data_IF_710067749594
#
_entry.id   IF_710067749594
#
_cell.length_a   1.000
_cell.length_b   1.000
_cell.length_c   1.000
_cell.angle_alpha   90.00
_cell.angle_beta   90.00
_cell.angle_gamma   90.00
#
_symmetry.space_group_name_H-M   'P 1'
#
loop_
_entity.id
_entity.type
_entity.pdbx_description
1 polymer ?
#
# COMPACT_ATOMS: atom_id res chain seq x y z
N UNK A 1 5.27 -57.73 28.11
CA UNK A 1 6.10 -58.18 29.30
C UNK A 1 6.30 -56.90 30.39
N UNK A 2 5.64 -56.97 31.25
CA UNK A 2 5.83 -56.17 32.45
C UNK A 2 6.94 -55.20 32.54
N UNK A 3 6.86 -54.15 33.05
CA UNK A 3 7.57 -53.59 34.59
C UNK A 3 7.16 -52.33 34.83
N UNK A 4 6.29 -51.69 36.00
CA UNK A 4 6.26 -51.09 36.66
C UNK A 4 7.10 -51.00 37.78
N UNK A 5 7.55 -49.68 38.12
CA UNK A 5 7.19 -49.24 39.28
C UNK A 5 8.14 -47.89 39.70
N UNK A 6 7.59 -46.59 40.16
CA UNK A 6 7.29 -45.84 41.21
C UNK A 6 8.67 -45.79 42.28
N UNK A 7 9.23 -44.29 42.70
CA UNK A 7 9.65 -44.09 44.02
C UNK A 7 9.07 -42.58 43.86
N UNK A 8 8.78 -42.53 45.37
CA UNK A 8 8.43 -40.92 45.84
C UNK A 8 9.51 -40.63 46.60
N UNK A 9 8.87 -39.37 47.35
CA UNK A 9 9.61 -38.43 47.98
C UNK A 9 10.67 -36.78 48.12
N UNK A 10 10.93 -36.33 48.27
CA UNK A 10 10.86 -35.65 49.65
C UNK A 10 10.21 -34.18 49.63
N UNK A 11 9.39 -33.69 50.43
CA UNK A 11 8.98 -32.40 51.69
C UNK A 11 9.36 -30.93 51.38
N UNK A 12 9.24 -29.74 50.88
CA UNK A 12 8.49 -29.12 52.04
C UNK A 12 8.00 -27.70 51.66
N UNK A 13 7.00 -27.78 52.55
CA UNK A 13 6.62 -26.39 53.23
C UNK A 13 5.57 -25.26 52.75
N UNK A 14 4.75 -24.89 52.94
CA UNK A 14 3.76 -23.85 53.63
C UNK A 14 4.13 -22.23 52.75
N UNK A 15 2.38 -21.88 52.28
CA UNK A 15 1.64 -21.32 53.62
C UNK A 15 0.54 -20.96 52.84
N UNK A 16 -1.02 -21.11 53.26
CA UNK A 16 -2.43 -20.44 52.51
C UNK A 16 -2.54 -19.28 53.07
N UNK A 17 -3.45 -18.50 52.10
CA UNK A 17 -4.47 -17.93 52.04
C UNK A 17 -5.95 -18.41 50.86
N UNK A 18 -6.55 -18.91 51.24
CA UNK A 18 -8.05 -17.90 52.02
C UNK A 18 -9.13 -17.73 51.66
N UNK A 19 -9.95 -18.66 50.42
CA UNK A 19 -11.24 -18.76 49.98
C UNK A 19 -11.97 -18.64 51.00
N UNK A 20 -13.49 -17.89 50.96
CA UNK A 20 -14.61 -17.89 51.51
C UNK A 20 -15.18 -18.28 50.87
N UNK A 21 -16.21 -19.06 51.33
CA UNK A 21 -17.64 -19.53 50.67
C UNK A 21 -18.80 -19.08 51.91
N UNK A 22 -19.92 -18.50 51.10
CA UNK A 22 -21.23 -19.23 51.84
C UNK A 22 -22.43 -18.00 51.26
N UNK A 23 -23.36 -18.33 51.04
CA UNK A 23 -24.56 -19.84 51.32
C UNK A 23 -25.70 -20.11 50.27
N UNK A 24 -26.02 -21.34 50.18
CA UNK A 24 -27.02 -21.51 49.85
C UNK A 24 -27.79 -22.05 50.77
N UNK A 25 -29.25 -21.11 50.93
CA UNK A 25 -30.50 -21.62 51.65
C UNK A 25 -31.89 -21.62 49.98
N UNK A 26 -32.83 -22.99 50.12
CA UNK A 26 -33.47 -22.88 49.38
C UNK A 26 -34.83 -22.21 49.82
N UNK A 27 -36.01 -21.61 49.85
CA UNK A 27 -37.53 -22.08 50.06
C UNK A 27 -38.39 -21.70 48.81
N UNK A 28 -38.85 -22.80 48.66
CA UNK A 28 -39.98 -23.00 47.76
C UNK A 28 -41.17 -22.41 48.29
N UNK A 29 -42.41 -21.37 47.08
CA UNK A 29 -43.38 -21.60 47.43
C UNK A 29 -43.73 -20.66 46.27
N UNK A 30 -45.25 -21.51 45.87
CA UNK A 30 -45.80 -20.68 44.65
C UNK A 30 -46.74 -19.03 45.02
N UNK A 31 -46.74 -18.53 43.92
CA UNK A 31 -48.32 -18.20 43.37
C UNK A 31 -47.77 -17.14 42.43
N UNK A 32 -48.80 -17.22 41.50
CA UNK A 32 -49.38 -15.90 40.37
C UNK A 32 -49.01 -15.12 39.95
N UNK A 33 -48.64 -14.61 38.49
CA UNK A 33 -49.35 -13.47 38.00
C UNK A 33 -49.00 -11.88 37.98
N UNK A 34 -47.47 -11.48 37.03
CA UNK A 34 -47.23 -9.91 36.54
C UNK A 34 -47.09 -10.21 35.38
N UNK A 35 -48.02 -10.22 34.65
CA UNK A 35 -47.61 -9.30 32.76
C UNK A 35 -47.25 -8.11 33.07
N UNK A 36 -45.96 -8.07 32.52
CA UNK A 36 -45.38 -6.80 32.69
C UNK A 36 -44.57 -6.71 30.69
N UNK A 37 -45.19 -6.20 30.12
CA UNK A 37 -44.74 -5.64 28.68
C UNK A 37 -43.03 -5.28 28.24
N UNK A 38 -43.28 -6.16 27.15
CA UNK A 38 -42.12 -5.93 26.24
C UNK A 38 -42.69 -4.96 25.52
N UNK A 39 -41.61 -3.76 25.50
CA UNK A 39 -41.69 -2.57 24.36
C UNK A 39 -42.08 -2.89 22.73
N UNK A 40 -42.76 -2.74 22.12
CA UNK A 40 -43.45 -3.29 21.14
C UNK A 40 -41.90 -1.99 20.24
N UNK A 41 -42.27 -3.02 18.98
CA UNK A 41 -41.49 -2.42 17.64
C UNK A 41 -42.32 -1.27 17.02
N UNK A 42 -41.79 0.07 16.66
CA UNK A 42 -42.89 0.77 15.74
C UNK A 42 -43.31 0.34 14.37
N UNK A 43 -44.17 0.65 14.27
CA UNK A 43 -45.09 -0.13 12.62
C UNK A 43 -44.59 1.30 11.96
N UNK A 44 -44.42 1.50 10.46
CA UNK A 44 -44.23 2.48 9.85
C UNK A 44 -45.05 3.32 9.16
N UNK A 45 -45.13 4.79 9.43
CA UNK A 45 -46.16 5.73 9.27
C UNK A 45 -45.96 6.78 9.64
N UNK A 46 -45.18 7.65 9.50
CA UNK A 46 -45.26 8.92 9.38
C UNK A 46 -44.29 9.80 8.74
N UNK A 47 -44.71 10.73 7.61
CA UNK A 47 -43.44 11.08 6.93
C UNK A 47 -42.51 12.32 7.76
N UNK A 48 -41.49 12.00 7.38
CA UNK A 48 -40.25 13.08 7.83
C UNK A 48 -40.43 14.25 6.86
N UNK A 49 -40.69 15.54 7.26
CA UNK A 49 -40.44 16.60 6.49
C UNK A 49 -39.02 17.34 6.79
N UNK A 50 -38.34 17.47 5.48
CA UNK A 50 -36.48 17.85 5.88
C UNK A 50 -37.01 19.28 6.18
N UNK A 51 -35.58 19.59 6.81
CA UNK A 51 -35.56 20.99 7.23
C UNK A 51 -35.55 22.14 6.35
N UNK A 52 -35.65 23.30 6.33
CA UNK A 52 -35.99 24.24 6.01
C UNK A 52 -34.58 24.85 5.04
N UNK A 53 -34.39 25.16 4.09
CA UNK A 53 -33.26 25.79 3.19
C UNK A 53 -32.26 27.20 3.87
N UNK A 54 -31.09 27.27 3.87
CA UNK A 54 -30.61 28.83 4.06
C UNK A 54 -31.05 29.37 3.23
N UNK A 55 -31.20 30.57 3.64
CA UNK A 55 -31.26 32.20 3.45
C UNK A 55 -30.31 32.47 2.31
N UNK A 56 -30.40 33.02 0.79
CA UNK A 56 -29.08 33.34 -0.13
C UNK A 56 -28.50 34.69 0.62
N UNK A 57 -27.56 34.52 0.54
CA UNK A 57 -26.45 35.85 0.61
C UNK A 57 -26.51 36.95 -0.90
N UNK A 58 -26.27 37.98 -0.43
CA UNK A 58 -26.67 39.02 -1.18
C UNK A 58 -25.71 38.83 -2.70
N UNK A 59 -26.27 39.89 -3.57
CA UNK A 59 -25.93 39.62 -4.94
C UNK A 59 -25.05 40.54 -4.92
N UNK A 60 -23.61 40.03 -5.84
CA UNK A 60 -22.56 40.97 -6.20
C UNK A 60 -22.40 40.63 -7.89
N UNK A 61 -22.35 41.92 -8.53
CA UNK A 61 -22.49 42.13 -10.04
C UNK A 61 -21.36 41.00 -10.74
N UNK A 62 -21.28 40.93 -11.54
CA UNK A 62 -20.31 40.16 -12.54
C UNK A 62 -19.22 41.46 -13.10
N UNK A 63 -17.82 40.95 -12.73
CA UNK A 63 -16.89 42.02 -13.64
C UNK A 63 -16.95 40.84 -15.04
N UNK A 64 -17.14 41.75 -16.31
CA UNK A 64 -16.90 40.53 -17.57
C UNK A 64 -15.51 40.28 -17.86
N UNK A 65 -15.85 39.09 -18.63
CA UNK A 65 -14.32 38.74 -18.74
C UNK A 65 -14.92 37.78 -20.09
N UNK A 66 -14.43 37.53 -21.20
CA UNK A 66 -14.47 37.18 -22.71
C UNK A 66 -14.85 35.69 -22.75
N UNK A 67 -16.28 35.79 -23.29
CA UNK A 67 -16.26 34.39 -24.01
C UNK A 67 -15.27 34.08 -25.24
N UNK A 68 -14.51 33.17 -24.99
CA UNK A 68 -14.23 32.10 -25.95
C UNK A 68 -14.61 30.68 -25.71
N UNK A 69 -15.26 30.15 -26.71
CA UNK A 69 -15.51 29.22 -26.71
C UNK A 69 -15.34 27.99 -26.24
N UNK A 70 -14.91 26.98 -25.60
CA UNK A 70 -13.78 25.47 -25.12
C UNK A 70 -14.86 24.72 -26.24
N UNK A 71 -14.65 24.28 -27.29
CA UNK A 71 -14.70 23.47 -28.33
C UNK A 71 -14.74 21.89 -27.16
N UNK A 72 -15.69 21.73 -27.14
CA UNK A 72 -15.92 20.29 -26.59
C UNK A 72 -15.40 18.94 -27.40
N UNK A 73 -14.17 18.50 -26.48
CA UNK A 73 -13.61 17.41 -27.37
C UNK A 73 -14.08 16.46 -27.29
N UNK A 74 -14.93 16.30 -28.33
CA UNK A 74 -15.44 14.41 -28.30
C UNK A 74 -14.26 13.21 -27.83
N UNK A 75 -13.93 12.55 -27.15
CA UNK A 75 -12.92 11.40 -26.85
C UNK A 75 -13.10 10.61 -28.62
N UNK A 76 -12.18 10.31 -28.88
CA UNK A 76 -11.70 9.71 -30.03
C UNK A 76 -12.60 8.34 -29.97
N UNK A 77 -12.74 7.35 -30.66
CA UNK A 77 -13.87 5.82 -30.85
C UNK A 77 -12.79 4.98 -30.36
N UNK A 78 -13.13 4.35 -29.21
CA UNK A 78 -12.24 2.87 -28.40
C UNK A 78 -11.65 2.23 -30.07
N UNK A 79 -10.27 2.00 -29.97
CA UNK A 79 -9.99 1.15 -30.57
C UNK A 79 -10.75 0.11 -30.72
N UNK A 80 -10.84 -1.44 -31.81
CA UNK A 80 -11.65 -2.45 -31.49
C UNK A 80 -10.66 -3.21 -30.84
N UNK A 81 -11.17 -4.29 -29.71
CA UNK A 81 -10.45 -5.05 -28.90
C UNK A 81 -9.27 -5.34 -29.21
N UNK A 82 -8.22 -4.70 -28.69
CA UNK A 82 -6.80 -4.93 -29.15
C UNK A 82 -6.51 -6.94 -28.54
N UNK A 83 -6.41 -7.34 -29.87
CA UNK A 83 -5.99 -8.93 -29.95
C UNK A 83 -4.44 -8.74 -28.63
N UNK A 84 -5.43 -9.67 -27.18
CA UNK A 84 -4.25 -9.94 -26.07
C UNK A 84 -2.67 -10.09 -26.95
N UNK A 85 -1.79 -10.55 -26.28
CA UNK A 85 -0.59 -11.17 -26.48
C UNK A 85 -0.81 -12.65 -26.41
N UNK A 86 -0.27 -13.04 -26.59
CA UNK A 86 0.08 -14.85 -26.60
C UNK A 86 1.23 -14.48 -25.58
N UNK A 87 0.31 -15.33 -24.46
CA UNK A 87 0.94 -15.87 -23.15
C UNK A 87 0.74 -16.66 -22.38
N UNK A 88 2.06 -17.99 -22.04
CA UNK A 88 2.02 -19.12 -21.59
C UNK A 88 1.17 -19.00 -19.91
N UNK A 89 0.88 -17.94 -19.11
CA UNK A 89 0.21 -17.31 -18.35
C UNK A 89 -1.19 -16.97 -18.70
N UNK A 90 -2.24 -17.84 -18.58
CA UNK A 90 -3.56 -16.91 -18.41
C UNK A 90 -4.13 -15.72 -18.56
N UNK A 91 -4.79 -14.57 -19.04
CA UNK A 91 -4.84 -13.20 -18.61
C UNK A 91 -6.29 -13.77 -19.10
N UNK A 92 -7.01 -12.90 -17.37
CA UNK A 92 -8.04 -12.64 -17.38
C UNK A 92 -8.56 -11.16 -17.27
N UNK A 93 -9.47 -10.62 -17.83
CA UNK A 93 -10.09 -9.43 -18.13
C UNK A 93 -11.06 -9.24 -17.49
N UNK A 94 -11.85 -9.53 -16.99
CA UNK A 94 -13.47 -9.72 -16.26
C UNK A 94 -13.52 -10.43 -14.83
N UNK A 95 -14.02 -8.84 -13.97
CA UNK A 95 -13.70 -9.32 -12.76
C UNK A 95 -14.71 -10.76 -12.00
N UNK A 96 -15.32 -10.95 -12.75
CA UNK A 96 -16.24 -12.05 -13.03
C UNK A 96 -15.79 -13.44 -13.21
N UNK A 97 -15.03 -13.51 -14.42
CA UNK A 97 -13.88 -14.79 -14.72
C UNK A 97 -12.37 -15.07 -13.12
N UNK A 98 -12.17 -13.33 -12.69
CA UNK A 98 -11.17 -13.83 -12.20
C UNK A 98 -11.91 -14.76 -10.44
N UNK A 99 -13.08 -13.79 -10.39
CA UNK A 99 -13.50 -14.49 -9.06
C UNK A 99 -14.57 -16.06 -9.37
N UNK A 100 -14.43 -16.49 -10.71
CA UNK A 100 -14.96 -17.74 -10.55
C UNK A 100 -12.80 -18.55 -10.27
N UNK A 101 -12.01 -18.28 -10.92
CA UNK A 101 -10.93 -18.49 -10.95
C UNK A 101 -10.08 -18.70 -9.05
N UNK A 102 -10.50 -17.45 -8.57
CA UNK A 102 -10.62 -17.62 -7.19
C UNK A 102 -11.20 -18.40 -6.50
N UNK A 103 -12.80 -18.83 -6.65
CA UNK A 103 -13.66 -19.28 -6.07
C UNK A 103 -13.20 -21.41 -6.35
N UNK A 104 -12.61 -21.26 -6.97
CA UNK A 104 -11.88 -22.72 -7.56
C UNK A 104 -10.92 -23.23 -6.54
N UNK A 105 -9.76 -22.21 -6.92
CA UNK A 105 -8.77 -21.89 -5.60
C UNK A 105 -9.12 -21.89 -4.49
N UNK A 106 -10.22 -21.59 -3.92
CA UNK A 106 -10.81 -21.43 -2.86
C UNK A 106 -11.25 -23.23 -2.19
N UNK A 107 -11.79 -23.63 -3.02
CA UNK A 107 -12.90 -24.78 -2.78
C UNK A 107 -11.37 -26.30 -3.08
N UNK A 108 -10.70 -25.92 -4.10
CA UNK A 108 -9.17 -26.52 -3.53
C UNK A 108 -8.04 -26.17 -2.27
N UNK A 109 -8.55 -25.26 -1.42
CA UNK A 109 -7.91 -25.40 -0.31
C UNK A 109 -6.34 -24.41 -0.62
N UNK A 110 -5.92 -23.89 -1.52
CA UNK A 110 -5.01 -23.43 -2.50
C UNK A 110 -4.77 -21.86 -1.78
N UNK A 111 -4.02 -21.88 -1.56
CA UNK A 111 -3.18 -20.21 -0.91
C UNK A 111 -3.37 -19.36 -2.09
N UNK A 112 -3.39 -17.83 -2.09
CA UNK A 112 -3.27 -17.28 -3.42
C UNK A 112 -2.55 -15.79 -2.80
N UNK A 113 -1.31 -15.78 -3.37
CA UNK A 113 -0.72 -14.12 -2.98
C UNK A 113 -0.92 -13.68 -4.71
N UNK A 114 -0.77 -12.64 -4.20
CA UNK A 114 -1.14 -11.08 -5.08
C UNK A 114 -0.75 -10.02 -5.00
N UNK A 115 -0.20 -9.78 -6.69
CA UNK A 115 0.87 -8.70 -6.82
C UNK A 115 0.14 -7.80 -7.42
N UNK A 116 -0.17 -6.35 -7.01
CA UNK A 116 -0.54 -5.28 -7.59
C UNK A 116 -0.03 -4.39 -8.23
N UNK A 117 -0.17 -4.54 -9.78
CA UNK A 117 1.04 -3.42 -10.36
C UNK A 117 0.31 -2.62 -11.60
N UNK A 118 0.87 -1.98 -12.09
CA UNK A 118 0.58 -1.37 -13.42
C UNK A 118 0.90 -1.12 -14.24
N UNK A 119 1.72 -2.55 -14.69
CA UNK A 119 2.32 -3.13 -15.70
C UNK A 119 4.04 -2.30 -16.02
N UNK A 120 4.54 -2.22 -17.08
CA UNK A 120 5.92 -1.51 -16.95
C UNK A 120 7.37 -2.25 -16.37
N UNK A 121 6.81 -4.18 -16.11
CA UNK A 121 7.80 -4.70 -15.23
C UNK A 121 8.61 -4.68 -15.31
N UNK A 122 9.68 -4.79 -13.92
CA UNK A 122 11.20 -4.72 -13.70
C UNK A 122 11.37 -5.55 -12.67
N UNK A 123 12.96 -5.65 -12.30
CA UNK A 123 13.19 -7.07 -11.64
C UNK A 123 12.58 -6.61 -9.77
N UNK A 124 12.79 -5.57 -9.74
CA UNK A 124 11.84 -4.83 -8.45
C UNK A 124 10.28 -5.53 -8.42
N UNK A 125 9.36 -5.86 -9.60
CA UNK A 125 8.41 -6.18 -9.65
C UNK A 125 8.30 -7.93 -9.46
N UNK A 126 9.50 -8.07 -10.51
CA UNK A 126 10.01 -10.06 -10.06
C UNK A 126 9.78 -10.28 -8.62
N UNK A 127 10.77 -9.92 -8.00
CA UNK A 127 11.13 -10.23 -6.66
C UNK A 127 9.57 -10.09 -5.88
N UNK A 128 8.96 -9.50 -5.68
CA UNK A 128 7.37 -9.49 -5.49
C UNK A 128 6.98 -10.52 -5.78
N UNK A 129 6.87 -10.74 -7.24
CA UNK A 129 6.21 -12.01 -7.50
C UNK A 129 6.94 -13.60 -7.17
N UNK A 130 8.16 -13.81 -7.18
CA UNK A 130 9.31 -14.34 -6.49
C UNK A 130 9.02 -14.89 -4.95
N UNK A 131 8.38 -14.38 -4.37
CA UNK A 131 8.03 -14.01 -2.91
C UNK A 131 6.39 -14.17 -2.63
N UNK A 132 5.66 -14.16 -3.84
CA UNK A 132 4.61 -14.83 -3.71
C UNK A 132 4.48 -16.04 -4.01
N UNK A 133 5.29 -16.49 -4.81
CA UNK A 133 5.70 -17.96 -5.20
C UNK A 133 6.11 -18.57 -4.21
N UNK A 134 6.85 -18.17 -3.60
CA UNK A 134 7.62 -18.93 -2.34
C UNK A 134 6.61 -19.26 -1.23
N UNK A 135 5.74 -18.25 -0.89
CA UNK A 135 4.77 -18.11 0.31
C UNK A 135 3.38 -18.83 -0.72
N UNK A 136 2.86 -18.59 -1.48
CA UNK A 136 1.53 -19.71 -1.83
C UNK A 136 1.67 -20.12 -2.80
N UNK A 137 0.45 -21.10 -3.52
CA UNK A 137 0.58 -21.91 -3.71
C UNK A 137 0.11 -21.80 -5.68
N UNK A 138 -0.64 -20.48 -4.91
CA UNK A 138 -0.83 -19.69 -6.78
C UNK A 138 -0.56 -18.34 -6.61
N UNK A 139 -0.45 -17.75 -7.63
CA UNK A 139 -0.06 -16.31 -7.62
C UNK A 139 -0.92 -15.29 -9.05
N UNK A 140 -1.36 -14.75 -8.34
CA UNK A 140 -2.08 -13.98 -9.27
C UNK A 140 -0.81 -12.26 -9.79
N UNK A 141 -1.00 -11.44 -10.63
CA UNK A 141 -0.52 -10.01 -11.03
C UNK A 141 -1.53 -9.54 -11.60
N UNK A 142 -2.04 -8.41 -11.48
CA UNK A 142 -2.49 -7.39 -11.80
C UNK A 142 -2.29 -6.47 -12.54
N UNK A 143 -2.25 -6.14 -13.41
CA UNK A 143 -1.31 -5.04 -14.46
C UNK A 143 -2.74 -4.06 -14.74
N UNK A 144 -2.66 -3.01 -14.05
CA UNK A 144 -3.86 -2.21 -14.06
C UNK A 144 -3.03 -0.62 -13.89
N UNK A 145 -3.23 0.27 -15.00
CA UNK A 145 -2.93 1.75 -15.19
C UNK A 145 -4.23 2.70 -14.14
N UNK A 146 -4.27 2.48 -12.98
CA UNK A 146 -5.53 3.42 -12.54
C UNK A 146 -5.86 4.59 -12.73
N UNK A 147 -6.54 5.46 -13.49
CA UNK A 147 -6.55 6.90 -13.35
C UNK A 147 -6.94 7.12 -11.98
N UNK A 148 -7.03 7.06 -11.29
CA UNK A 148 -7.79 7.59 -10.10
C UNK A 148 -7.19 7.93 -9.32
N UNK A 149 -5.54 7.44 -9.55
CA UNK A 149 -4.36 8.41 -8.47
C UNK A 149 -3.68 9.13 -9.11
N UNK A 150 -3.71 9.28 -10.53
CA UNK A 150 -3.18 10.12 -11.24
C UNK A 150 -4.06 11.79 -10.79
N UNK A 151 -3.28 13.39 -11.13
CA UNK A 151 -3.46 14.32 -11.42
C UNK A 151 -4.03 14.41 -12.65
N UNK A 152 -4.47 15.37 -12.52
CA UNK A 152 -4.59 15.72 -14.47
C UNK A 152 -3.52 16.48 -14.52
N UNK A 153 -2.27 16.68 -14.01
CA UNK A 153 -1.01 17.22 -14.33
C UNK A 153 0.00 16.22 -14.61
N UNK A 154 -0.24 14.92 -14.01
CA UNK A 154 0.32 13.84 -14.26
C UNK A 154 0.63 13.09 -15.42
N UNK A 155 1.63 11.67 -15.36
CA UNK A 155 1.95 11.24 -16.24
C UNK A 155 0.93 9.98 -16.52
N UNK A 156 -0.44 10.16 -16.85
CA UNK A 156 -1.59 9.07 -16.99
C UNK A 156 -0.97 8.94 -18.89
N UNK A 157 -1.23 9.80 -19.57
CA UNK A 157 -1.28 9.45 -20.93
C UNK A 157 -0.10 9.07 -21.16
N UNK A 158 1.68 9.29 -20.70
CA UNK A 158 2.71 9.16 -20.93
C UNK A 158 2.71 7.72 -20.63
N UNK A 159 2.18 7.28 -19.09
CA UNK A 159 2.88 6.07 -18.88
C UNK A 159 2.72 4.77 -19.64
N UNK A 160 3.93 4.14 -19.13
CA UNK A 160 4.27 3.06 -19.70
C UNK A 160 3.40 2.07 -19.67
N UNK A 161 3.08 1.43 -20.95
CA UNK A 161 2.01 0.42 -21.23
C UNK A 161 3.17 -0.92 -22.22
N UNK A 162 3.52 -1.87 -21.48
CA UNK A 162 4.38 -2.84 -22.16
C UNK A 162 3.73 -4.25 -21.83
N UNK A 163 2.75 -4.49 -22.08
CA UNK A 163 2.09 -5.78 -21.98
C UNK A 163 2.69 -7.13 -22.23
N UNK A 164 2.86 -7.27 -23.68
CA UNK A 164 3.93 -8.34 -24.36
C UNK A 164 5.29 -8.24 -22.77
N UNK A 165 6.09 -7.28 -23.14
CA UNK A 165 7.45 -7.51 -22.26
C UNK A 165 6.48 -7.83 -20.92
N UNK A 166 6.05 -7.64 -20.83
CA UNK A 166 5.27 -7.44 -18.61
C UNK A 166 5.45 -8.96 -18.56
N UNK A 167 4.37 -9.54 -19.41
CA UNK A 167 4.00 -11.15 -19.81
C UNK A 167 5.10 -12.26 -20.22
N UNK A 168 5.97 -11.66 -21.08
CA UNK A 168 7.40 -12.28 -20.83
C UNK A 168 8.16 -12.80 -19.64
N UNK A 169 8.62 -11.64 -19.38
CA UNK A 169 8.99 -10.89 -18.06
C UNK A 169 8.56 -12.34 -16.76
N UNK A 170 7.32 -11.79 -16.72
CA UNK A 170 6.00 -12.90 -15.43
C UNK A 170 6.50 -14.04 -16.02
N UNK A 171 6.39 -14.61 -17.27
CA UNK A 171 6.87 -16.12 -17.64
C UNK A 171 8.26 -16.74 -17.29
N UNK A 172 9.06 -15.93 -17.16
CA UNK A 172 10.74 -16.19 -16.53
C UNK A 172 10.63 -16.89 -15.22
N UNK A 173 9.60 -16.52 -14.87
CA UNK A 173 9.52 -16.57 -13.22
C UNK A 173 8.89 -17.98 -12.59
N UNK A 174 9.85 -18.80 -11.93
CA UNK A 174 9.03 -20.12 -11.24
C UNK A 174 9.92 -20.15 -9.99
N UNK A 175 9.02 -20.97 -9.10
CA UNK A 175 9.88 -21.13 -7.57
C UNK A 175 9.54 -23.02 -7.44
N UNK A 176 10.37 -23.53 -6.89
CA UNK A 176 10.45 -25.16 -7.00
C UNK A 176 10.95 -25.02 -5.61
N UNK A 177 9.29 -25.31 -5.00
CA UNK A 177 9.34 -25.84 -3.16
C UNK A 177 10.36 -26.83 -2.89
N UNK A 178 11.15 -26.78 -1.89
CA UNK A 178 12.03 -28.01 -1.35
C UNK A 178 11.03 -28.96 -1.04
N UNK A 179 9.93 -29.01 -0.61
CA UNK A 179 8.87 -30.29 -0.13
C UNK A 179 8.20 -30.98 -0.75
N UNK A 180 8.38 -32.11 -0.23
CA UNK A 180 8.03 -34.05 -0.61
C UNK A 180 6.86 -33.19 -2.39
N UNK A 181 6.81 -33.84 -2.83
CA UNK A 181 6.22 -34.04 -4.00
C UNK A 181 5.67 -32.29 -4.22
N UNK A 182 6.32 -31.64 -4.37
CA UNK A 182 6.16 -30.32 -4.66
C UNK A 182 5.92 -30.04 -6.46
N UNK A 183 5.30 -29.26 -7.08
CA UNK A 183 5.33 -28.80 -8.27
C UNK A 183 5.75 -27.68 -8.29
N UNK A 184 6.61 -27.03 -9.71
CA UNK A 184 7.01 -25.97 -10.15
C UNK A 184 5.81 -24.85 -9.88
N UNK A 185 6.21 -23.87 -9.37
CA UNK A 185 4.91 -22.57 -9.44
C UNK A 185 5.35 -21.44 -10.29
N UNK A 186 4.32 -21.17 -10.90
CA UNK A 186 5.15 -19.64 -11.69
C UNK A 186 3.34 -19.05 -11.62
N UNK A 187 3.26 -17.44 -11.92
CA UNK A 187 2.58 -16.71 -12.23
C UNK A 187 1.06 -18.05 -12.64
N UNK A 188 0.13 -17.93 -11.95
CA UNK A 188 -1.06 -18.48 -11.72
C UNK A 188 -2.14 -17.90 -13.39
N UNK A 189 -1.91 -16.51 -13.17
CA UNK A 189 -3.06 -15.58 -13.77
C UNK A 189 -2.34 -14.08 -13.72
N UNK A 190 -3.02 -13.39 -14.93
CA UNK A 190 -2.28 -11.99 -15.28
C UNK A 190 -4.11 -11.05 -15.09
N UNK A 191 -4.30 -10.41 -13.50
CA UNK A 191 -5.63 -9.55 -14.19
C UNK A 191 -5.55 -8.38 -14.87
N UNK A 192 -5.87 -8.41 -16.45
CA UNK A 192 -5.60 -7.07 -16.84
C UNK A 192 -7.38 -6.48 -17.30
N UNK A 193 -7.65 -5.86 -16.07
CA UNK A 193 -9.25 -5.74 -16.30
C UNK A 193 -8.99 -3.81 -17.06
N UNK A 194 -10.05 -3.89 -18.00
CA UNK A 194 -10.14 -2.18 -18.43
C UNK A 194 -10.87 -1.04 -17.40
N UNK A 195 -10.57 0.28 -17.61
CA UNK A 195 -11.03 1.21 -16.28
C UNK A 195 -12.88 1.09 -16.37
N UNK A 196 -13.41 0.64 -17.26
CA UNK A 196 -14.95 -0.05 -17.75
C UNK A 196 -15.39 -0.74 -16.88
N UNK A 197 -14.08 -1.93 -16.19
CA UNK A 197 -14.36 -3.13 -15.73
C UNK A 197 -14.31 -2.78 -14.35
N UNK A 198 -13.18 -1.87 -14.08
CA UNK A 198 -12.80 -0.89 -12.51
C UNK A 198 -13.87 -0.38 -12.53
N UNK A 199 -14.56 0.59 -13.29
CA UNK A 199 -15.04 1.72 -12.56
C UNK A 199 -16.06 1.89 -13.41
N UNK A 200 -17.43 0.89 -13.76
CA UNK A 200 -18.47 0.80 -14.54
C UNK A 200 -18.98 2.25 -14.07
N UNK A 201 -19.55 2.75 -13.29
CA UNK A 201 -20.19 4.29 -13.24
C UNK A 201 -19.01 5.46 -13.35
N UNK A 202 -18.22 5.20 -13.84
CA UNK A 202 -17.61 6.15 -14.66
C UNK A 202 -16.20 6.81 -13.47
N UNK A 203 -15.10 7.47 -13.91
CA UNK A 203 -14.16 8.03 -13.27
C UNK A 203 -14.39 9.63 -13.59
N UNK A 204 -14.94 10.43 -12.75
CA UNK A 204 -15.15 11.77 -12.42
C UNK A 204 -14.88 12.57 -11.60
N UNK A 205 -13.62 13.60 -11.61
CA UNK A 205 -13.56 14.32 -10.35
C UNK A 205 -14.35 15.39 -9.75
N UNK A 206 -14.98 15.86 -10.63
CA UNK A 206 -15.83 16.94 -10.55
C UNK A 206 -17.57 16.78 -9.92
N UNK A 207 -17.62 15.08 -10.32
CA UNK A 207 -19.17 14.16 -10.17
C UNK A 207 -19.14 13.20 -9.39
N UNK A 208 -17.86 13.35 -9.17
CA UNK A 208 -17.62 11.91 -8.21
C UNK A 208 -18.68 10.98 -8.16
N UNK A 209 -18.71 10.36 -9.55
CA UNK A 209 -19.34 9.15 -10.04
C UNK A 209 -19.12 7.47 -9.06
N UNK A 210 -17.92 7.42 -8.64
CA UNK A 210 -17.55 6.70 -8.17
C UNK A 210 -17.31 6.17 -6.16
N UNK A 211 -17.74 5.52 -5.80
CA UNK A 211 -17.73 5.67 -4.39
C UNK A 211 -15.92 5.12 -4.23
N UNK A 212 -15.42 5.78 -3.16
CA UNK A 212 -13.80 6.34 -2.67
C UNK A 212 -13.40 5.45 -1.27
N UNK A 213 -12.56 5.09 -0.78
CA UNK A 213 -12.01 5.02 0.06
C UNK A 213 -10.91 6.24 0.29
N UNK A 214 -11.61 7.27 1.67
CA UNK A 214 -10.66 7.74 2.28
C UNK A 214 -10.00 7.84 3.53
N UNK A 215 -8.67 7.40 2.99
CA UNK A 215 -7.54 7.16 3.88
C UNK A 215 -7.56 8.51 5.29
N UNK A 216 -6.98 8.48 6.56
CA UNK A 216 -7.03 9.33 7.44
C UNK A 216 -5.73 10.75 6.90
N UNK A 217 -5.97 11.98 6.80
CA UNK A 217 -4.83 13.09 7.17
C UNK A 217 -3.84 13.04 7.44
N UNK A 218 -3.73 11.89 8.59
CA UNK A 218 -2.50 11.68 9.24
C UNK A 218 -1.60 11.11 8.55
N UNK A 219 -1.81 10.19 7.42
CA UNK A 219 -1.28 9.07 6.65
C UNK A 219 -0.62 9.43 4.95
N UNK A 220 -1.88 10.71 4.71
CA UNK A 220 -1.67 11.30 3.59
C UNK A 220 -1.26 12.82 3.28
N UNK A 221 -1.29 13.34 4.23
CA UNK A 221 -0.61 15.18 4.07
C UNK A 221 0.60 14.97 4.53
N UNK A 222 1.81 14.04 4.43
CA UNK A 222 3.11 14.10 4.66
C UNK A 222 3.76 13.65 3.58
N UNK A 223 4.98 13.96 3.26
CA UNK A 223 5.82 13.51 2.25
C UNK A 223 5.27 13.17 0.92
N UNK A 224 5.45 12.09 0.47
CA UNK A 224 4.59 11.77 -1.14
C UNK A 224 3.20 12.58 -1.20
N UNK A 225 1.98 12.59 0.14
CA UNK A 225 0.98 12.86 -0.09
C UNK A 225 1.13 14.36 -0.06
N UNK A 226 1.77 15.50 0.39
CA UNK A 226 2.02 16.73 0.35
C UNK A 226 2.21 17.07 -1.16
N UNK A 227 3.07 16.49 -1.84
CA UNK A 227 3.40 16.29 -2.96
C UNK A 227 1.83 15.86 -4.09
N UNK A 228 1.37 15.25 -3.70
CA UNK A 228 0.41 14.47 -4.34
C UNK A 228 -1.33 14.35 -3.50
N UNK A 229 -1.85 15.40 -3.11
CA UNK A 229 -2.97 15.23 -2.63
C UNK A 229 -4.05 14.19 -2.53
N UNK A 230 -4.42 13.85 -4.03
CA UNK A 230 -5.17 12.86 -4.43
C UNK A 230 -4.97 11.49 -4.44
N UNK A 231 -3.29 11.88 -4.72
CA UNK A 231 -2.86 10.16 -4.49
C UNK A 231 -3.26 8.78 -4.33
N UNK A 232 -3.02 9.05 -2.72
CA UNK A 232 -3.27 7.75 -1.96
C UNK A 232 -5.16 7.77 -1.71
N UNK A 233 -5.80 8.40 -1.95
CA UNK A 233 -7.12 8.51 -2.35
C UNK A 233 -7.60 6.86 -3.26
N UNK A 234 -6.96 7.81 -4.49
CA UNK A 234 -6.94 6.57 -5.36
C UNK A 234 -6.24 5.52 -5.52
N UNK A 235 -4.96 5.40 -4.72
CA UNK A 235 -4.42 4.04 -4.50
C UNK A 235 -5.31 3.32 -3.58
N UNK A 236 -6.10 3.54 -2.04
CA UNK A 236 -6.74 2.95 -1.37
C UNK A 236 -7.86 1.98 -2.24
N UNK A 237 -8.35 3.50 -2.76
CA UNK A 237 -9.48 2.87 -3.43
C UNK A 237 -9.29 1.51 -4.38
N UNK A 238 -8.42 1.74 -5.00
CA UNK A 238 -8.05 1.00 -6.53
C UNK A 238 -7.82 -0.15 -5.73
N UNK A 239 -6.78 -0.46 -4.91
CA UNK A 239 -6.25 -1.58 -3.66
C UNK A 239 -7.13 -1.96 -3.20
N UNK A 240 -8.43 -1.68 -2.23
CA UNK A 240 -9.37 -2.16 -1.35
C UNK A 240 -10.15 -3.05 -2.82
N UNK A 241 -10.51 -2.51 -4.08
CA UNK A 241 -11.36 -2.96 -5.12
C UNK A 241 -10.60 -4.06 -5.26
N UNK A 242 -9.00 -4.16 -5.87
CA UNK A 242 -8.65 -5.85 -6.19
C UNK A 242 -8.47 -6.79 -4.98
N UNK A 243 -8.34 -6.34 -3.68
CA UNK A 243 -8.72 -7.36 -2.25
C UNK A 243 -10.33 -7.82 -2.67
N UNK A 244 -11.04 -7.25 -2.89
CA UNK A 244 -12.59 -7.55 -2.78
C UNK A 244 -12.60 -8.83 -3.92
N UNK A 245 -12.09 -8.36 -5.44
CA UNK A 245 -12.09 -9.18 -6.33
C UNK A 245 -11.11 -10.93 -6.10
N UNK A 246 -9.87 -9.89 -5.67
CA UNK A 246 -9.16 -11.54 -5.48
C UNK A 246 -8.80 -12.45 -4.29
N UNK A 247 -9.63 -12.04 -3.11
CA UNK A 247 -10.01 -12.40 -1.88
C UNK A 247 -8.12 -12.87 -1.88
N UNK A 248 -6.60 -12.44 -2.05
CA UNK A 248 -5.79 -12.97 -1.47
C UNK A 248 -5.43 -13.76 -0.50
N UNK A 249 -4.97 -14.39 -0.04
CA UNK A 249 -4.00 -14.79 1.68
C UNK A 249 -3.25 -14.11 1.93
N UNK A 250 -2.54 -13.49 0.61
CA UNK A 250 -1.23 -12.35 1.08
C UNK A 250 -1.37 -11.27 -0.06
N UNK A 251 -1.22 -9.85 -0.05
CA UNK A 251 -0.72 -9.25 -0.91
C UNK A 251 0.92 -8.80 -0.90
N UNK A 252 1.44 -8.14 -1.75
CA UNK A 252 2.73 -8.08 -2.03
C UNK A 252 2.76 -6.57 -2.28
N UNK A 253 3.68 -5.90 -1.94
CA UNK A 253 4.15 -4.44 -2.32
C UNK A 253 5.69 -4.17 -2.01
N UNK A 254 6.51 -3.57 -2.84
CA UNK A 254 7.31 -2.96 -2.44
C UNK A 254 7.86 -1.76 -1.98
N UNK A 255 8.76 -2.49 -0.70
CA UNK A 255 8.98 -1.00 0.05
C UNK A 255 9.58 0.40 -0.36
N UNK A 256 10.64 0.37 -1.77
CA UNK A 256 10.43 1.71 -2.09
C UNK A 256 9.40 2.63 -2.50
N UNK A 257 7.92 2.35 -1.90
CA UNK A 257 6.76 3.07 -1.67
C UNK A 257 6.26 3.10 -0.38
N UNK A 258 7.14 3.21 0.44
CA UNK A 258 7.11 2.85 1.84
C UNK A 258 5.44 3.43 2.47
N UNK A 259 5.49 4.81 2.34
CA UNK A 259 4.10 5.18 2.47
C UNK A 259 2.76 4.79 2.05
N UNK A 260 3.17 3.93 0.72
CA UNK A 260 2.03 3.86 0.17
C UNK A 260 1.95 2.26 0.78
N UNK A 261 2.87 1.38 1.09
CA UNK A 261 2.79 -0.01 2.02
C UNK A 261 2.63 -0.24 3.46
N UNK A 262 2.96 0.83 4.25
CA UNK A 262 2.32 0.96 5.29
C UNK A 262 0.65 1.79 5.40
N UNK A 263 0.69 2.78 4.40
CA UNK A 263 -0.81 2.75 4.56
C UNK A 263 -1.86 1.43 3.98
N UNK A 264 -1.62 0.98 3.53
CA UNK A 264 -2.02 -0.64 2.74
C UNK A 264 -1.87 -1.69 4.21
N UNK A 265 -1.03 -1.15 5.04
CA UNK A 265 -0.84 -2.10 6.33
C UNK A 265 -2.37 -1.79 7.26
N UNK A 266 -2.16 -0.51 7.38
CA UNK A 266 -3.55 0.38 8.31
C UNK A 266 -4.85 0.02 7.42
N UNK A 267 -4.96 0.09 6.16
CA UNK A 267 -5.70 -0.35 5.53
C UNK A 267 -6.49 -1.37 6.12
N UNK A 268 -5.77 -2.26 5.76
CA UNK A 268 -6.09 -3.98 5.69
C UNK A 268 -6.53 -4.21 7.00
N UNK A 269 -5.85 -3.54 8.10
CA UNK A 269 -5.80 -3.86 9.74
C UNK A 269 -7.70 -3.22 9.97
N UNK A 270 -7.69 -1.60 9.81
CA UNK A 270 -8.77 -1.12 10.06
C UNK A 270 -9.89 -1.84 9.67
N UNK A 271 -10.07 -1.62 8.18
CA UNK A 271 -10.89 -2.49 7.33
C UNK A 271 -11.15 -3.70 7.59
N UNK A 272 -10.58 -4.42 8.12
CA UNK A 272 -10.60 -6.03 8.45
C UNK A 272 -10.58 -6.76 7.37
N UNK A 273 -9.74 -6.12 6.43
CA UNK A 273 -9.11 -7.96 5.23
C UNK A 273 -8.87 -8.95 5.95
N UNK A 274 -9.84 -9.52 5.27
CA UNK A 274 -8.83 -11.24 5.40
C UNK A 274 -7.21 -11.39 4.50
N UNK A 275 -6.61 -10.56 4.58
CA UNK A 275 -5.33 -10.89 3.89
C UNK A 275 -3.62 -9.88 4.83
N UNK A 276 -3.03 -10.94 4.57
CA UNK A 276 -1.65 -10.56 4.97
C UNK A 276 -1.09 -9.69 3.99
N UNK A 277 -0.38 -8.26 4.61
CA UNK A 277 0.50 -7.05 3.45
C UNK A 277 1.90 -7.76 3.74
N UNK A 278 2.34 -8.34 2.88
CA UNK A 278 4.07 -8.12 2.84
C UNK A 278 4.72 -7.09 2.04
N UNK A 279 5.68 -6.80 2.76
CA UNK A 279 6.52 -5.80 2.24
C UNK A 279 7.68 -6.59 1.75
N UNK A 280 8.29 -6.30 0.46
CA UNK A 280 9.42 -6.61 -0.02
C UNK A 280 10.08 -5.72 0.00
N UNK A 281 11.83 -5.98 0.14
CA UNK A 281 12.73 -5.09 0.47
C UNK A 281 12.76 -4.39 -1.13
N UNK A 282 13.28 -2.61 -1.56
CA UNK A 282 13.60 -1.97 -2.84
C UNK A 282 15.02 -2.80 -3.32
N UNK A 283 14.52 -3.35 -4.42
CA UNK A 283 15.62 -3.96 -5.48
C UNK A 283 15.96 -2.94 -6.04
N UNK A 284 17.49 -2.64 -6.25
CA UNK A 284 18.24 -1.62 -6.60
C UNK A 284 19.03 -2.29 -7.88
N UNK A 285 19.24 -1.28 -8.71
CA UNK A 285 20.34 -1.59 -9.64
C UNK A 285 21.33 -0.49 -10.23
N UNK A 286 22.54 -0.56 -11.15
CA UNK A 286 23.28 0.48 -11.17
C UNK A 286 23.33 1.55 -10.41
N UNK A 287 24.49 1.86 -9.90
CA UNK A 287 24.95 3.15 -8.64
C UNK A 287 24.06 2.98 -7.50
N UNK A 288 23.27 2.00 -6.77
CA UNK A 288 22.39 1.83 -6.07
C UNK A 288 20.92 2.59 -6.32
N UNK A 289 20.64 2.71 -7.47
CA UNK A 289 18.99 3.59 -7.95
C UNK A 289 18.03 2.37 -7.56
N UNK A 290 17.11 3.07 -7.02
CA UNK A 290 15.61 1.92 -6.18
C UNK A 290 15.13 2.12 -8.07
N UNK A 291 14.87 1.00 -8.08
CA UNK A 291 14.21 0.10 -9.46
C UNK A 291 12.82 1.02 -9.74
N UNK A 292 12.82 1.23 -10.61
CA UNK A 292 11.12 1.83 -10.65
C UNK A 292 10.69 2.02 -12.36
N UNK A 293 9.55 2.14 -12.80
CA UNK A 293 8.97 1.90 -14.72
C UNK A 293 9.16 3.52 -14.83
N UNK A 294 9.55 4.46 -13.93
CA UNK A 294 9.82 5.93 -14.15
C UNK A 294 11.33 6.13 -14.97
N UNK A 295 12.38 5.28 -14.16
CA UNK A 295 13.59 5.13 -14.73
C UNK A 295 14.24 5.17 -16.29
N UNK A 296 13.11 4.55 -16.74
CA UNK A 296 13.20 4.86 -18.05
C UNK A 296 13.04 6.01 -19.30
N UNK A 297 12.70 7.17 -18.10
CA UNK A 297 12.94 8.39 -18.44
C UNK A 297 13.80 9.22 -18.24
N UNK A 298 14.88 8.29 -17.36
CA UNK A 298 16.81 9.39 -17.81
C UNK A 298 16.95 9.19 -18.57
N UNK A 299 18.13 10.06 -19.35
CA UNK A 299 18.83 10.31 -20.11
C UNK A 299 20.16 10.79 -20.33
N UNK A 300 21.16 10.06 -20.71
CA UNK A 300 22.62 10.54 -21.30
C UNK A 300 23.24 10.86 -19.23
N UNK A 301 23.58 12.20 -18.97
CA UNK A 301 23.64 12.72 -17.79
C UNK A 301 23.12 12.13 -16.04
N UNK A 302 21.95 11.89 -16.86
CA UNK A 302 20.38 12.22 -15.77
C UNK A 302 20.82 10.71 -14.45
N UNK A 303 21.48 9.79 -15.71
CA UNK A 303 21.61 8.50 -15.48
C UNK A 303 22.81 8.09 -14.33
N UNK A 304 23.70 9.52 -14.64
CA UNK A 304 24.71 9.37 -13.79
C UNK A 304 24.79 10.03 -12.45
N UNK A 305 23.70 11.34 -12.02
CA UNK A 305 23.33 11.58 -11.05
C UNK A 305 22.08 10.77 -10.41
N UNK A 306 21.20 9.64 -10.75
CA UNK A 306 20.41 9.20 -10.22
C UNK A 306 20.29 8.41 -9.46
N UNK A 307 21.78 7.96 -8.83
CA UNK A 307 22.00 7.53 -7.69
C UNK A 307 21.83 8.63 -6.42
N UNK A 308 21.97 9.93 -6.52
CA UNK A 308 22.79 11.01 -5.57
C UNK A 308 21.18 10.97 -3.96
N UNK A 309 20.04 10.60 -4.66
CA UNK A 309 19.20 10.63 -3.55
C UNK A 309 19.87 9.74 -2.56
N UNK A 310 20.29 8.34 -3.03
CA UNK A 310 20.48 7.14 -1.88
C UNK A 310 21.49 8.08 -1.44
N UNK A 311 22.75 8.13 -2.25
CA UNK A 311 24.13 8.96 -1.69
C UNK A 311 23.28 9.83 -0.25
N UNK A 312 22.66 10.98 -0.27
CA UNK A 312 21.88 11.73 0.50
C UNK A 312 21.61 10.62 1.59
N UNK A 313 20.62 10.08 1.06
CA UNK A 313 20.03 9.10 2.54
C UNK A 313 20.89 8.11 2.83
N UNK A 314 21.92 7.87 2.75
CA UNK A 314 23.25 6.86 3.38
C UNK A 314 23.79 8.15 4.47
N UNK A 315 23.98 8.75 3.61
CA UNK A 315 24.97 10.58 4.70
C UNK A 315 24.20 10.54 6.27
N UNK A 316 22.67 10.61 5.64
CA UNK A 316 21.96 10.60 6.76
C UNK A 316 21.90 9.53 7.35
N UNK A 317 21.74 8.47 7.61
CA UNK A 317 21.81 7.36 8.07
C UNK A 317 23.21 7.23 9.06
N UNK A 318 23.90 7.31 8.26
CA UNK A 318 25.20 7.44 9.08
C UNK A 318 25.19 8.24 9.84
N UNK A 319 24.76 9.66 9.86
CA UNK A 319 24.91 11.04 10.81
C UNK A 319 24.25 10.31 12.26
N UNK A 320 22.57 9.80 12.10
CA UNK A 320 22.15 9.51 12.74
C UNK A 320 22.55 8.23 13.82
N UNK A 321 23.30 7.32 13.19
CA UNK A 321 24.09 6.73 13.99
C UNK A 321 25.28 6.66 14.50
N UNK A 322 25.73 8.07 14.25
CA UNK A 322 27.14 8.78 14.55
C UNK A 322 26.37 9.42 16.04
N UNK A 323 24.83 9.61 16.49
CA UNK A 323 24.52 10.06 17.64
C UNK A 323 24.18 11.69 17.15
N UNK A 324 24.20 12.00 15.94
CA UNK A 324 23.56 13.34 15.84
C UNK A 324 22.76 13.53 15.70
N UNK A 325 21.75 14.88 16.08
CA UNK A 325 20.29 15.03 16.37
C UNK A 325 19.86 14.67 14.86
N UNK A 326 18.82 14.90 14.65
CA UNK A 326 17.71 14.81 13.64
C UNK A 326 17.76 15.66 12.31
N UNK A 327 17.96 17.08 13.12
CA UNK A 327 18.55 18.62 12.38
C UNK A 327 19.97 18.62 11.37
N UNK A 328 20.48 18.32 12.61
CA UNK A 328 22.05 17.61 11.81
C UNK A 328 21.90 16.51 10.78
N UNK A 329 21.73 15.47 11.06
CA UNK A 329 21.50 14.58 10.32
C UNK A 329 20.93 14.54 8.75
N UNK A 330 19.92 15.32 8.69
CA UNK A 330 19.17 16.06 7.56
C UNK A 330 19.97 17.06 6.97
N UNK A 331 20.53 17.73 7.59
CA UNK A 331 21.39 18.99 7.00
C UNK A 331 22.37 18.44 6.57
N UNK A 332 23.45 17.03 6.36
CA UNK A 332 24.25 16.70 6.04
C UNK A 332 23.73 15.81 4.80
N UNK A 333 22.51 15.37 4.66
CA UNK A 333 21.68 15.10 3.55
C UNK A 333 21.70 15.97 2.49
N UNK A 334 21.32 16.98 2.70
CA UNK A 334 20.09 18.53 2.16
C UNK A 334 21.93 18.60 1.32
N UNK A 335 23.29 19.23 2.11
CA UNK A 335 24.56 19.67 1.80
C UNK A 335 24.92 18.58 0.66
N UNK A 336 24.74 17.05 0.93
CA UNK A 336 25.42 16.48 0.07
C UNK A 336 24.80 16.71 -1.41
N UNK A 337 23.18 16.74 -1.54
CA UNK A 337 22.68 16.77 -2.50
C UNK A 337 23.25 18.10 -3.16
N UNK A 338 23.32 19.73 -2.37
CA UNK A 338 23.61 20.77 -3.18
C UNK A 338 24.85 20.52 -3.44
N UNK A 339 26.24 19.81 -3.48
CA UNK A 339 26.91 19.29 -3.91
C UNK A 339 27.09 18.67 -4.93
N UNK A 340 26.68 18.13 -4.81
CA UNK A 340 26.19 17.11 -6.28
C UNK A 340 25.49 18.05 -7.41
N UNK A 341 24.35 19.06 -6.91
CA UNK A 341 23.73 19.48 -7.80
C UNK A 341 24.72 20.66 -8.30
N UNK A 342 25.59 21.18 -7.32
CA UNK A 342 26.80 22.14 -8.27
C UNK A 342 28.08 21.49 -8.78
N UNK A 343 27.83 20.61 -8.64
CA UNK A 343 29.25 19.86 -9.51
C UNK A 343 28.29 19.26 -11.15
N UNK A 344 27.23 19.81 -11.19
CA UNK A 344 26.17 19.17 -12.80
C UNK A 344 25.68 20.83 -12.93
N UNK A 345 26.21 21.47 -12.62
CA UNK A 345 25.26 23.04 -12.91
C UNK A 345 25.38 22.82 -14.26
N UNK A 346 24.57 23.64 -14.77
CA UNK A 346 24.40 23.33 -16.38
C UNK A 346 24.59 22.60 -17.24
N UNK A 347 24.04 20.71 -16.28
CA UNK A 347 24.26 19.82 -17.26
C UNK A 347 23.41 18.44 -17.19
N UNK A 348 22.86 18.92 -16.01
CA UNK A 348 21.80 18.02 -15.29
C UNK A 348 20.97 19.01 -14.39
N UNK A 349 19.59 19.36 -14.83
CA UNK A 349 18.60 20.53 -14.18
C UNK A 349 18.17 18.99 -12.54
N UNK A 350 18.94 19.35 -11.17
CA UNK A 350 18.45 18.51 -10.70
C UNK A 350 17.76 19.51 -8.92
N UNK A 351 16.51 19.14 -8.15
CA UNK A 351 15.70 20.06 -7.34
C UNK A 351 15.59 19.16 -6.20
N UNK A 352 16.08 19.05 -4.87
CA UNK A 352 15.82 18.33 -3.80
C UNK A 352 14.05 18.76 -3.45
N UNK A 353 13.42 17.57 -3.62
CA UNK A 353 11.93 18.44 -3.03
C UNK A 353 11.93 17.88 -1.74
N UNK A 354 12.23 17.14 -1.12
CA UNK A 354 12.18 16.58 0.47
C UNK A 354 13.40 15.42 0.86
N UNK A 355 14.32 15.59 2.01
CA UNK A 355 14.30 14.49 2.42
C UNK A 355 13.59 14.55 4.51
N UNK A 356 13.61 13.89 4.71
CA UNK A 356 12.61 13.73 5.94
C UNK A 356 13.14 12.39 6.73
N UNK A 357 13.16 12.26 8.02
CA UNK A 357 12.64 11.43 8.94
C UNK A 357 11.36 11.35 9.67
N UNK A 358 10.55 10.45 9.67
CA UNK A 358 9.14 10.31 9.81
C UNK A 358 8.73 9.09 11.00
N UNK A 359 7.94 8.92 11.58
CA UNK A 359 7.16 8.25 12.39
C UNK A 359 6.84 6.86 11.65
N UNK A 360 7.24 5.59 11.94
CA UNK A 360 6.44 4.31 11.04
C UNK A 360 5.38 4.19 10.90
N UNK A 361 4.32 4.65 12.10
CA UNK A 361 3.02 4.55 12.28
C UNK A 361 2.36 6.15 12.09
N UNK A 362 3.04 6.98 12.69
CA UNK A 362 2.00 7.95 12.26
C UNK A 362 2.08 9.23 11.01
N UNK A 363 3.75 8.40 10.38
CA UNK A 363 4.00 9.11 9.33
C UNK A 363 4.03 10.59 9.78
N UNK A 364 4.21 11.45 11.26
CA UNK A 364 4.35 12.54 11.84
C UNK A 364 6.10 12.66 11.52
N UNK A 365 6.63 13.97 11.04
CA UNK A 365 8.34 13.95 11.68
C UNK A 365 8.29 13.61 12.38
N UNK A 366 9.62 13.45 12.49
CA UNK A 366 10.05 12.77 14.20
C UNK A 366 10.41 13.99 14.59
N UNK A 367 10.22 14.40 16.30
CA UNK A 367 10.76 15.18 17.11
C UNK A 367 12.35 14.96 17.53
N UNK A 368 12.82 16.46 17.65
CA UNK A 368 14.11 16.02 17.39
C UNK A 368 14.73 15.59 18.59
N UNK A 369 14.16 15.60 19.91
CA UNK A 369 14.37 14.64 21.24
C UNK A 369 14.03 13.64 21.06
N UNK A 370 14.45 13.14 19.72
CA UNK A 370 14.14 11.39 19.11
C UNK A 370 15.92 11.49 18.63
N UNK A 371 15.93 10.30 19.36
CA UNK A 371 17.72 9.78 18.82
C UNK A 371 17.80 8.40 18.63
N UNK A 372 18.69 7.93 17.92
CA UNK A 372 18.52 6.42 17.21
C UNK A 372 19.33 5.35 18.19
N UNK A 373 18.81 6.07 19.21
CA UNK A 373 19.15 5.02 20.52
C UNK A 373 20.71 4.36 20.44
N UNK A 374 20.99 3.25 21.79
CA UNK A 374 22.94 3.15 22.10
C UNK A 374 22.62 2.46 20.58
N UNK A 375 24.17 2.18 20.30
CA UNK A 375 24.66 1.49 19.03
C UNK A 375 24.27 0.18 19.43
N UNK A 376 23.18 -0.23 17.77
CA UNK A 376 23.33 -1.50 18.03
C UNK A 376 21.65 -2.01 17.11
N UNK A 377 20.97 -0.42 16.75
CA UNK A 377 19.71 -0.65 15.83
C UNK A 377 18.75 -1.16 16.69
N UNK A 378 18.55 -1.01 18.34
CA UNK A 378 17.53 -0.85 19.17
C UNK A 378 17.03 0.50 19.26
N UNK A 379 16.84 1.55 18.35
CA UNK A 379 16.11 2.87 18.53
C UNK A 379 14.80 2.64 18.15
N UNK A 380 13.89 3.80 18.47
CA UNK A 380 12.56 3.73 17.38
C UNK A 380 13.06 3.71 16.18
N UNK A 381 11.89 2.51 15.51
CA UNK A 381 11.89 2.50 13.96
C UNK A 381 11.78 4.08 13.22
N UNK A 382 12.35 4.46 12.18
CA UNK A 382 12.12 5.86 11.89
C UNK A 382 12.14 5.26 10.25
N UNK A 383 11.42 5.88 9.32
CA UNK A 383 11.10 6.26 7.76
C UNK A 383 12.31 7.16 7.70
N UNK A 384 13.35 6.79 7.30
CA UNK A 384 13.87 8.15 6.43
C UNK A 384 14.27 7.80 4.61
N UNK A 385 13.15 9.07 4.01
CA UNK A 385 12.97 9.31 3.20
C UNK A 385 12.94 10.31 2.19
N UNK A 386 12.93 10.30 0.85
CA UNK A 386 13.30 11.59 0.05
C UNK A 386 12.36 11.11 -1.30
N UNK A 387 12.27 12.59 -1.90
CA UNK A 387 12.03 12.94 -3.75
C UNK A 387 13.07 13.91 -4.12
N UNK A 388 13.68 13.78 -5.21
CA UNK A 388 14.25 14.51 -6.03
C UNK A 388 14.13 14.53 -7.24
N UNK A 389 14.25 15.75 -7.83
CA UNK A 389 13.87 15.61 -9.13
C UNK A 389 15.19 15.91 -10.17
N UNK A 390 15.34 15.00 -11.18
CA UNK A 390 16.36 14.66 -12.07
C UNK A 390 15.88 15.03 -13.69
N UNK A 391 15.90 16.35 -14.28
CA UNK A 391 15.31 16.84 -15.43
C UNK A 391 13.41 16.35 -15.39
N UNK A 392 13.27 16.05 -15.86
CA UNK A 392 11.75 15.74 -15.56
C UNK A 392 10.96 14.80 -14.64
N UNK A 393 12.17 13.71 -13.65
CA UNK A 393 12.45 12.26 -13.63
C UNK A 393 11.94 12.94 -11.99
N UNK A 394 10.52 12.50 -11.54
CA UNK A 394 10.99 12.72 -10.01
C UNK A 394 11.38 11.30 -9.37
N UNK A 395 12.12 11.36 -8.79
CA UNK A 395 12.90 9.66 -7.71
C UNK A 395 12.68 10.10 -6.74
N UNK A 396 12.16 8.84 -6.13
CA UNK A 396 11.67 8.66 -4.53
C UNK A 396 12.22 7.13 -3.86
N UNK A 397 13.34 7.34 -2.84
CA UNK A 397 13.57 6.51 -1.62
C UNK A 397 13.30 6.36 -0.54
N UNK A 398 13.73 5.78 0.54
CA UNK A 398 13.87 4.89 1.58
C UNK A 398 15.01 4.48 2.02
N UNK A 399 15.06 4.70 3.49
CA UNK A 399 15.95 3.61 4.17
C UNK A 399 15.14 3.26 5.77
N UNK A 400 14.73 2.47 6.24
CA UNK A 400 14.23 2.42 7.20
C UNK A 400 15.64 2.25 8.55
N UNK A 401 15.38 2.66 9.04
CA UNK A 401 15.93 2.62 10.57
C UNK A 401 15.40 2.00 11.79
N UNK A 402 16.40 1.73 12.83
CA UNK A 402 15.92 1.80 14.51
C UNK A 402 15.00 -0.32 14.14
N UNK A 403 13.91 0.09 15.12
CA UNK A 403 12.88 -1.37 15.22
C UNK A 403 11.57 -1.33 14.37
N UNK A 404 12.79 -2.10 12.98
CA UNK A 404 10.98 -1.63 11.80
C UNK A 404 10.82 -2.82 11.11
N UNK A 405 11.38 -4.14 12.12
CA UNK A 405 11.63 -5.44 11.27
C UNK A 405 9.88 -5.60 11.09
N UNK A 406 8.68 -5.36 11.67
CA UNK A 406 7.25 -5.36 11.72
C UNK A 406 7.09 -4.93 10.36
N UNK A 407 8.04 -4.21 9.41
CA UNK A 407 7.20 -3.47 8.42
C UNK A 407 7.21 -4.80 7.29
N UNK A 408 8.34 -5.65 7.67
CA UNK A 408 8.14 -6.91 6.34
C UNK A 408 7.26 -7.72 6.45
N UNK A 409 6.88 -7.99 8.28
CA UNK A 409 5.99 -8.93 8.83
C UNK A 409 4.51 -8.70 8.17
#
# INVERSE_FOLDING_TARGET
MNVLRTQSHTLRRLTARGLSTSSIRSLSSTSRSLASALPGYPTPGTAFSPPPAPSPAPDVAPAAASTSAISATTAAPAKPDAVLPKSDIPIITTIDDLREWRNKAFREGKTVGFVPTMGALHDGHISLVRESLRENDLTVVSIYVNPAQFAPHEDLATYPRTLEKDSLLLSTCSYFPSTPNATLRSPSAIFLPSTKEMYPSGLSHSTQLSTYIVPPPSLTNQMEGLSRPTFFRGVATVVSKLLNITLPTRVYFGQKDIQQALLMKSMVKELCFPTRVRVIETIRGEKGLALSSRNAYLQGKEKDVAGTLRGALKEVEKAWYAGMSRSEALAIGKRYVDDVVQANTGQVEMKLDYIEMNDPHTFEPLGEDVNSGAAGGKGPGVILSGALWVGRTRLIDNVLLGEVGWVYE
#
